data_IF_696767757048
#
_entry.id   IF_696767757048
#
_cell.length_a   1.000
_cell.length_b   1.000
_cell.length_c   1.000
_cell.angle_alpha   90.00
_cell.angle_beta   90.00
_cell.angle_gamma   90.00
#
_symmetry.space_group_name_H-M   'P 1'
#
loop_
_entity.id
_entity.type
_entity.pdbx_description
1 polymer ?
#
# COMPACT_ATOMS: atom_id res chain seq x y z
N UNK A 1 7.50 -3.60 -7.89
CA UNK A 1 6.45 -3.30 -8.85
C UNK A 1 5.41 -4.45 -8.70
N UNK A 2 4.27 -3.95 -7.97
CA UNK A 2 2.78 -4.90 -7.41
C UNK A 2 1.77 -4.48 -7.80
N UNK A 3 1.77 -2.87 -8.36
CA UNK A 3 0.42 -2.52 -8.60
C UNK A 3 -0.04 -2.72 -9.64
N UNK A 4 0.21 -3.37 -10.73
CA UNK A 4 -0.23 -3.05 -11.81
C UNK A 4 -1.15 -4.42 -12.18
N UNK A 5 -1.22 -5.93 -11.47
CA UNK A 5 -2.79 -6.96 -11.12
C UNK A 5 -3.59 -6.56 -10.12
N UNK A 6 -2.80 -5.43 -9.90
CA UNK A 6 -3.89 -5.39 -8.33
C UNK A 6 -5.18 -4.26 -8.90
N UNK A 7 -5.18 -3.78 -9.86
CA UNK A 7 -6.37 -2.66 -9.96
C UNK A 7 -7.72 -3.84 -10.61
N UNK A 8 -7.30 -4.72 -11.66
CA UNK A 8 -8.32 -5.23 -12.29
C UNK A 8 -9.11 -6.82 -10.79
N UNK A 9 -8.45 -6.53 -10.33
CA UNK A 9 -8.88 -8.25 -9.39
C UNK A 9 -9.05 -7.25 -8.21
N UNK A 10 -9.30 -6.16 -7.45
CA UNK A 10 -10.01 -5.19 -7.15
C UNK A 10 -11.42 -5.03 -7.43
N UNK A 11 -11.21 -4.32 -8.70
CA UNK A 11 -12.56 -3.83 -9.13
C UNK A 11 -13.66 -5.51 -9.26
N UNK A 12 -12.66 -6.64 -9.84
CA UNK A 12 -13.36 -7.92 -9.95
C UNK A 12 -14.04 -8.11 -8.57
N UNK A 13 -13.81 -8.11 -7.78
CA UNK A 13 -14.01 -8.65 -5.95
C UNK A 13 -15.22 -7.58 -5.87
N UNK A 14 -14.95 -6.58 -6.08
CA UNK A 14 -16.10 -5.36 -5.64
C UNK A 14 -17.10 -5.61 -6.34
N UNK A 15 -16.97 -5.74 -8.06
CA UNK A 15 -18.02 -5.67 -8.76
C UNK A 15 -18.70 -6.93 -8.64
N UNK A 16 -18.26 -8.11 -8.31
CA UNK A 16 -18.01 -9.46 -8.17
C UNK A 16 -19.81 -9.89 -8.67
N UNK A 17 -20.78 -9.48 -8.09
CA UNK A 17 -22.23 -9.99 -8.69
C UNK A 17 -22.27 -9.25 -9.78
N UNK A 18 -21.99 -8.34 -10.21
CA UNK A 18 -22.39 -7.61 -11.80
C UNK A 18 -21.42 -8.23 -12.63
N UNK A 19 -20.02 -8.42 -12.43
CA UNK A 19 -19.22 -9.35 -12.91
C UNK A 19 -19.85 -10.91 -13.80
N UNK A 20 -20.33 -11.32 -12.52
CA UNK A 20 -20.26 -12.69 -12.67
C UNK A 20 -22.04 -12.76 -13.25
N UNK A 21 -23.13 -12.34 -13.43
CA UNK A 21 -24.24 -12.11 -13.35
C UNK A 21 -24.43 -11.44 -15.12
N UNK A 22 -23.91 -10.25 -15.42
CA UNK A 22 -23.97 -9.50 -16.55
C UNK A 22 -22.97 -9.48 -17.44
N UNK A 23 -21.53 -9.59 -17.35
CA UNK A 23 -20.27 -9.14 -17.85
C UNK A 23 -19.75 -11.04 -18.45
N UNK A 24 -20.07 -11.61 -17.56
CA UNK A 24 -19.60 -12.96 -17.92
C UNK A 24 -20.27 -13.84 -19.03
N UNK A 25 -18.94 -14.39 -20.06
CA UNK A 25 -19.60 -15.00 -21.45
C UNK A 25 -20.19 -15.95 -21.56
N UNK A 26 -19.90 -17.12 -20.13
CA UNK A 26 -19.78 -18.33 -20.07
C UNK A 26 -21.06 -18.53 -18.89
N UNK A 27 -22.21 -17.93 -18.82
CA UNK A 27 -23.16 -18.15 -17.74
C UNK A 27 -24.08 -19.35 -18.28
N UNK A 28 -24.41 -19.63 -19.64
CA UNK A 28 -24.91 -20.81 -19.87
C UNK A 28 -24.62 -22.41 -19.68
N UNK A 29 -23.02 -22.00 -19.36
CA UNK A 29 -22.22 -23.26 -19.29
C UNK A 29 -21.79 -23.60 -17.43
N UNK A 30 -22.66 -23.92 -16.66
CA UNK A 30 -22.96 -24.05 -15.27
C UNK A 30 -21.84 -24.72 -14.73
N UNK A 31 -20.92 -25.95 -15.58
CA UNK A 31 -20.16 -26.85 -15.40
C UNK A 31 -18.59 -26.14 -15.38
N UNK A 32 -18.31 -25.11 -16.54
CA UNK A 32 -17.22 -24.36 -16.37
C UNK A 32 -16.94 -23.23 -15.13
N UNK A 33 -17.76 -23.67 -13.98
CA UNK A 33 -17.70 -22.30 -13.10
C UNK A 33 -16.63 -21.26 -13.33
N UNK A 34 -17.77 -20.63 -14.09
CA UNK A 34 -16.66 -19.48 -14.55
C UNK A 34 -16.33 -17.73 -13.81
N UNK A 35 -17.47 -17.63 -13.41
CA UNK A 35 -18.30 -16.98 -12.12
C UNK A 35 -17.35 -15.36 -12.62
N UNK A 36 -17.36 -14.86 -13.89
CA UNK A 36 -17.31 -13.54 -14.32
C UNK A 36 -15.44 -13.88 -14.45
N UNK A 37 -14.81 -15.15 -14.09
CA UNK A 37 -13.28 -15.18 -14.83
C UNK A 37 -12.61 -15.03 -15.81
N UNK A 38 -13.48 -15.23 -16.91
CA UNK A 38 -13.68 -14.59 -18.17
C UNK A 38 -12.82 -12.95 -18.56
N UNK A 39 -13.93 -12.28 -17.49
CA UNK A 39 -14.04 -10.91 -17.74
C UNK A 39 -12.76 -10.58 -16.98
N UNK A 40 -12.23 -10.78 -15.81
CA UNK A 40 -10.98 -10.72 -15.31
C UNK A 40 -9.91 -11.16 -15.88
N UNK A 41 -9.69 -11.90 -16.32
CA UNK A 41 -8.65 -12.62 -17.52
C UNK A 41 -8.01 -11.43 -18.79
N UNK A 42 -9.58 -11.67 -19.13
CA UNK A 42 -9.49 -10.33 -20.37
C UNK A 42 -8.70 -8.86 -19.85
N UNK A 43 -9.20 -7.98 -18.73
CA UNK A 43 -8.52 -7.15 -18.28
C UNK A 43 -7.24 -7.01 -17.64
N UNK A 44 -6.76 -8.37 -17.39
CA UNK A 44 -5.31 -9.02 -17.07
C UNK A 44 -5.08 -8.48 -18.20
N UNK A 45 -4.69 -8.73 -19.21
CA UNK A 45 -4.81 -9.36 -20.17
C UNK A 45 -4.07 -7.45 -21.08
N UNK A 46 -5.06 -7.09 -21.04
CA UNK A 46 -5.02 -5.40 -21.71
C UNK A 46 -4.08 -4.79 -20.35
N UNK A 47 -4.13 -4.90 -19.65
CA UNK A 47 -3.44 -4.67 -18.09
C UNK A 47 -1.81 -4.99 -18.35
N UNK A 48 -1.24 -6.08 -19.07
CA UNK A 48 -0.09 -6.20 -19.52
C UNK A 48 0.10 -5.93 -20.87
N UNK A 49 -0.85 -6.05 -21.89
CA UNK A 49 -0.48 -5.38 -22.74
C UNK A 49 -0.43 -3.81 -22.64
N UNK A 50 -0.92 -3.01 -22.57
CA UNK A 50 -0.63 -1.47 -21.98
C UNK A 50 1.12 -1.34 -22.01
N UNK A 51 1.90 -2.75 -21.12
CA UNK A 51 3.56 -2.16 -21.05
C UNK A 51 4.32 -2.80 -22.81
N UNK A 52 3.67 -2.81 -23.77
CA UNK A 52 3.78 -3.61 -24.81
C UNK A 52 4.38 -1.82 -25.24
N UNK A 53 5.71 -1.52 -26.22
CA UNK A 53 5.91 -0.29 -26.39
C UNK A 53 4.83 -0.13 -27.87
N UNK A 54 3.90 0.49 -27.46
CA UNK A 54 3.06 1.11 -29.05
C UNK A 54 3.90 2.41 -28.80
N UNK A 55 4.62 2.30 -30.57
CA UNK A 55 5.63 2.71 -31.00
C UNK A 55 5.22 4.18 -30.93
N UNK A 56 6.09 5.39 -30.69
CA UNK A 56 5.68 6.37 -30.80
C UNK A 56 5.82 7.41 -29.07
N UNK A 57 6.77 8.06 -28.73
CA UNK A 57 7.20 9.25 -27.65
C UNK A 57 6.49 9.72 -26.78
N UNK A 58 5.89 8.44 -26.06
CA UNK A 58 5.57 8.99 -24.78
C UNK A 58 6.48 8.05 -23.59
N UNK A 59 7.64 8.49 -23.28
CA UNK A 59 8.59 7.64 -22.42
C UNK A 59 7.81 8.50 -21.18
N UNK A 60 6.49 7.54 -20.60
CA UNK A 60 5.75 6.99 -19.35
C UNK A 60 7.34 7.10 -18.79
N UNK A 61 8.00 7.28 -18.22
CA UNK A 61 9.21 7.42 -17.06
C UNK A 61 8.45 7.31 -15.91
N UNK A 62 8.09 6.19 -15.74
CA UNK A 62 7.86 4.73 -14.26
C UNK A 62 9.48 5.56 -13.97
N UNK A 63 9.04 6.32 -12.67
CA UNK A 63 10.32 6.56 -12.07
C UNK A 63 10.14 5.48 -11.57
N UNK A 64 11.43 4.27 -11.65
CA UNK A 64 11.54 3.41 -11.10
C UNK A 64 12.22 3.54 -9.58
N UNK A 65 11.43 3.61 -8.51
CA UNK A 65 11.52 4.00 -7.28
C UNK A 65 12.74 2.66 -6.95
N UNK A 66 13.58 3.06 -7.31
CA UNK A 66 14.86 2.56 -6.61
C UNK A 66 15.32 2.42 -5.53
N UNK A 67 15.20 0.95 -4.74
CA UNK A 67 14.94 0.93 -2.82
C UNK A 67 16.91 0.95 -2.71
N UNK A 68 16.96 2.27 -2.79
CA UNK A 68 18.57 2.53 -2.10
C UNK A 68 18.59 1.09 -1.02
N UNK A 69 17.34 1.97 0.13
CA UNK A 69 18.22 0.56 1.12
C UNK A 69 16.90 0.53 1.68
N UNK A 70 17.05 -0.85 2.80
CA UNK A 70 15.84 -0.79 3.78
C UNK A 70 16.21 -1.32 4.88
N UNK A 71 15.17 -0.58 6.00
CA UNK A 71 15.76 -1.09 7.56
C UNK A 71 13.69 -1.31 7.67
N UNK A 72 14.20 -2.53 9.07
CA UNK A 72 13.16 -3.18 9.52
C UNK A 72 12.82 -2.47 10.48
N UNK A 73 11.12 -2.08 10.45
CA UNK A 73 11.22 -1.07 12.02
C UNK A 73 10.70 -1.94 13.22
N UNK A 74 11.48 -1.81 14.25
CA UNK A 74 11.44 -2.70 15.42
C UNK A 74 9.81 -2.22 15.73
N UNK A 75 9.23 -3.22 16.61
CA UNK A 75 8.08 -3.24 17.18
C UNK A 75 8.54 -2.23 18.57
N UNK A 76 7.61 -1.07 18.86
CA UNK A 76 7.40 0.26 19.64
C UNK A 76 6.10 -0.16 20.33
N UNK A 77 6.23 -0.26 21.64
CA UNK A 77 4.60 0.16 22.20
C UNK A 77 4.60 1.24 22.69
N UNK A 78 3.14 1.67 22.14
CA UNK A 78 2.60 3.05 22.14
C UNK A 78 1.76 2.85 23.49
N UNK A 79 2.84 3.50 25.08
CA UNK A 79 1.65 3.86 25.91
C UNK A 79 0.98 4.71 26.25
N UNK A 80 -0.24 4.95 26.59
CA UNK A 80 -1.04 6.26 26.21
C UNK A 80 -0.88 6.60 27.92
N UNK A 81 -0.43 7.52 27.85
CA UNK A 81 -0.62 8.14 28.92
C UNK A 81 -1.85 8.85 29.62
N UNK A 82 -2.95 8.68 30.43
CA UNK A 82 -4.16 9.16 30.97
C UNK A 82 -3.71 9.67 32.01
N UNK A 83 -4.05 11.21 31.52
CA UNK A 83 -4.20 12.53 32.60
C UNK A 83 -5.64 12.06 33.56
N UNK A 84 -5.31 11.85 34.41
CA UNK A 84 -6.24 12.26 35.37
C UNK A 84 -6.42 13.53 35.83
N UNK A 85 -8.21 13.95 35.89
CA UNK A 85 -8.61 14.81 35.28
C UNK A 85 -9.50 14.84 37.33
N UNK A 86 -8.19 15.01 38.18
CA UNK A 86 -8.32 15.55 39.18
C UNK A 86 -7.31 16.99 39.80
N UNK A 87 -8.59 18.27 39.51
CA UNK A 87 -7.49 19.30 40.04
C UNK A 87 -7.30 19.62 41.61
N UNK A 88 -5.96 19.18 41.73
CA UNK A 88 -5.06 19.88 42.26
C UNK A 88 -4.09 20.30 41.68
N UNK A 89 -3.60 21.83 41.96
CA UNK A 89 -2.52 21.96 41.05
C UNK A 89 -1.26 22.28 41.61
N UNK A 90 -0.66 20.85 41.34
CA UNK A 90 0.74 20.60 41.78
C UNK A 90 1.77 21.73 41.32
N UNK A 91 2.10 22.34 42.47
CA UNK A 91 3.36 23.46 41.90
C UNK A 91 4.77 22.73 41.52
N UNK A 92 4.77 21.28 41.52
CA UNK A 92 5.59 20.73 41.15
C UNK A 92 6.05 20.22 39.70
N UNK A 93 7.19 21.05 39.23
CA UNK A 93 7.57 21.04 37.89
C UNK A 93 7.83 19.17 37.32
N UNK A 94 6.86 19.18 36.65
CA UNK A 94 7.20 17.70 35.96
C UNK A 94 7.56 17.61 35.02
N UNK A 95 9.16 17.16 34.55
CA UNK A 95 9.98 16.98 33.57
C UNK A 95 9.40 15.84 33.01
N UNK A 96 8.30 16.21 31.76
CA UNK A 96 7.73 14.83 30.75
C UNK A 96 8.60 14.70 29.58
N UNK A 97 9.79 15.38 29.74
CA UNK A 97 10.60 14.96 28.91
C UNK A 97 11.49 13.68 28.48
N UNK A 98 10.67 12.81 27.01
CA UNK A 98 11.61 11.53 26.49
C UNK A 98 11.86 11.43 25.54
N UNK A 99 12.92 11.64 25.66
CA UNK A 99 13.79 11.79 24.37
C UNK A 99 15.13 10.75 24.96
N UNK A 100 14.57 9.27 25.27
CA UNK A 100 15.54 8.48 25.19
C UNK A 100 15.57 7.78 23.55
N UNK A 101 16.17 8.51 22.72
CA UNK A 101 16.20 8.35 21.53
C UNK A 101 16.66 6.55 21.67
N UNK A 102 15.65 5.62 21.44
CA UNK A 102 16.35 4.20 21.73
C UNK A 102 16.78 3.17 20.46
N UNK A 103 16.85 4.29 19.52
CA UNK A 103 17.56 4.52 18.18
C UNK A 103 18.26 5.35 17.10
N UNK A 104 19.98 4.99 17.77
CA UNK A 104 20.38 5.96 16.95
C UNK A 104 20.44 5.79 15.25
N UNK A 105 19.48 6.91 14.64
CA UNK A 105 19.68 7.03 13.32
C UNK A 105 20.79 7.73 12.84
N UNK A 106 21.53 6.82 12.07
CA UNK A 106 22.81 6.75 11.23
C UNK A 106 22.98 8.39 10.62
N UNK A 107 23.56 9.06 11.29
CA UNK A 107 23.78 10.67 10.69
C UNK A 107 24.97 10.57 10.03
N UNK A 108 25.27 11.40 9.06
CA UNK A 108 26.51 11.32 8.03
C UNK A 108 27.36 12.32 9.45
N UNK A 109 28.68 12.01 9.68
CA UNK A 109 29.74 13.04 10.48
C UNK A 109 29.22 14.61 9.66
N UNK A 110 29.34 15.36 10.66
CA UNK A 110 28.99 16.59 10.67
C UNK A 110 30.76 17.01 10.03
N UNK A 111 31.25 17.86 8.73
CA UNK A 111 31.87 18.01 8.46
C UNK A 111 32.29 19.52 9.35
N UNK A 112 33.26 19.23 10.39
CA UNK A 112 33.40 20.73 11.48
C UNK A 112 34.78 21.48 10.17
N UNK A 113 33.97 23.02 10.09
CA UNK A 113 35.03 23.56 9.16
C UNK A 113 35.69 24.44 10.03
#
# INVERSE_FOLDING_TARGET
>A
MLVKPVLPVLEYVVNYEYISKVLCINKDKPKMQCKGKCHLMKELAKASDADKPVSSDKKVTAQVLEVLFFEEIQSFKITLVCFGTKEKINPVYSNLYSHLNLYSIFHPPISIS
#
